data_IF_138788314163
#
_entry.id   IF_138788314163
#
_cell.length_a   1.000
_cell.length_b   1.000
_cell.length_c   1.000
_cell.angle_alpha   90.00
_cell.angle_beta   90.00
_cell.angle_gamma   90.00
#
_symmetry.space_group_name_H-M   'P 1'
#
loop_
_entity.id
_entity.type
_entity.pdbx_description
1 polymer ?
#
# COMPACT_ATOMS: atom_id res chain seq x y z
N UNK A 1 85.02 10.19 -22.39
CA UNK A 1 84.75 9.80 -20.69
C UNK A 1 83.23 9.27 -21.10
N UNK A 2 82.76 8.18 -20.54
CA UNK A 2 81.33 7.89 -20.85
C UNK A 2 80.56 8.08 -19.83
N UNK A 3 79.26 8.54 -20.45
CA UNK A 3 77.71 8.65 -19.57
C UNK A 3 77.15 10.06 -18.68
N UNK A 4 76.02 9.84 -18.72
CA UNK A 4 74.74 9.99 -19.48
C UNK A 4 73.59 10.84 -18.75
N UNK A 5 72.29 11.56 -19.59
CA UNK A 5 71.32 10.98 -19.38
C UNK A 5 70.60 12.29 -18.50
N UNK A 6 69.15 12.65 -19.20
CA UNK A 6 68.12 13.10 -18.34
C UNK A 6 68.34 14.09 -17.52
N UNK A 7 66.87 15.31 -17.45
CA UNK A 7 65.40 15.37 -18.13
C UNK A 7 65.64 16.68 -18.37
N UNK A 8 64.96 17.30 -19.18
CA UNK A 8 63.83 18.12 -19.59
C UNK A 8 62.83 18.32 -18.49
N UNK A 9 62.33 19.63 -17.92
CA UNK A 9 61.52 19.47 -17.55
C UNK A 9 61.44 21.10 -17.74
N UNK A 10 60.85 21.49 -18.77
CA UNK A 10 59.75 22.84 -19.49
C UNK A 10 59.35 23.40 -17.75
N UNK A 11 59.25 24.66 -18.53
CA UNK A 11 58.46 25.54 -18.14
C UNK A 11 57.29 25.73 -18.72
N UNK A 12 55.80 25.69 -17.60
CA UNK A 12 54.77 26.54 -17.84
C UNK A 12 54.00 27.08 -17.16
N UNK A 13 54.05 28.32 -16.99
CA UNK A 13 53.31 29.70 -16.44
C UNK A 13 52.02 28.85 -15.79
N UNK A 14 52.57 29.38 -14.08
CA UNK A 14 51.19 29.53 -13.43
C UNK A 14 51.01 30.79 -13.29
N UNK A 15 50.24 32.00 -13.77
CA UNK A 15 49.65 33.00 -14.03
C UNK A 15 48.39 32.57 -12.47
N UNK A 16 48.65 32.86 -11.51
CA UNK A 16 48.03 32.93 -10.18
C UNK A 16 47.86 34.29 -10.22
N UNK A 17 46.06 34.59 -10.95
CA UNK A 17 45.56 35.59 -11.16
C UNK A 17 44.50 35.80 -9.76
N UNK A 18 44.79 35.74 -8.91
CA UNK A 18 43.85 35.77 -7.48
C UNK A 18 42.71 36.56 -7.86
N UNK A 19 42.02 35.53 -7.67
CA UNK A 19 39.95 36.21 -8.13
C UNK A 19 40.38 37.16 -7.15
N UNK A 20 39.61 38.60 -7.29
CA UNK A 20 39.90 39.87 -6.28
C UNK A 20 38.51 39.28 -5.95
N UNK A 21 37.90 38.85 -4.66
CA UNK A 21 37.42 39.04 -3.90
C UNK A 21 36.55 40.34 -3.01
N UNK A 22 36.55 41.16 -3.75
CA UNK A 22 36.53 42.64 -2.60
C UNK A 22 34.98 43.51 -3.92
N UNK A 23 33.55 42.90 -3.89
CA UNK A 23 33.06 43.67 -4.63
C UNK A 23 32.48 44.88 -4.14
N UNK A 24 32.57 46.03 -4.86
CA UNK A 24 31.91 47.28 -4.26
C UNK A 24 30.67 47.42 -3.76
N UNK A 25 30.02 47.38 -2.74
CA UNK A 25 29.37 48.34 -2.14
C UNK A 25 27.85 47.69 -2.84
N UNK A 26 27.40 48.33 -4.12
CA UNK A 26 26.52 47.82 -5.19
C UNK A 26 26.47 46.37 -5.83
N UNK A 27 27.90 45.68 -6.09
CA UNK A 27 27.53 44.52 -6.67
C UNK A 27 27.37 43.60 -5.62
N UNK A 28 28.20 43.73 -4.19
CA UNK A 28 27.79 42.68 -3.30
C UNK A 28 26.20 42.75 -3.06
N UNK A 29 25.35 44.04 -3.13
CA UNK A 29 24.25 43.72 -3.08
C UNK A 29 23.49 43.47 -3.85
N UNK A 30 23.94 43.37 -5.07
CA UNK A 30 23.34 42.57 -6.26
C UNK A 30 23.63 41.13 -6.04
N UNK A 31 24.12 40.67 -5.71
CA UNK A 31 25.25 39.34 -5.49
C UNK A 31 24.27 38.50 -4.08
N UNK A 32 23.98 39.70 -3.44
CA UNK A 32 22.89 39.08 -1.87
C UNK A 32 21.23 38.92 -2.39
N UNK A 33 21.12 39.59 -3.61
CA UNK A 33 19.56 39.61 -3.64
C UNK A 33 19.37 38.57 -4.74
N UNK A 34 20.14 38.42 -5.35
CA UNK A 34 21.01 36.58 -6.10
C UNK A 34 20.61 35.46 -5.94
N UNK A 35 21.07 35.68 -4.63
CA UNK A 35 21.65 34.73 -3.80
C UNK A 35 20.52 34.42 -3.09
N UNK A 36 19.63 35.37 -2.13
CA UNK A 36 18.48 35.19 -2.11
C UNK A 36 17.08 34.77 -2.71
N UNK A 37 16.99 35.58 -3.96
CA UNK A 37 16.22 34.65 -5.15
C UNK A 37 16.33 33.14 -5.20
N UNK A 38 17.08 32.46 -4.85
CA UNK A 38 17.30 30.68 -5.05
C UNK A 38 16.56 30.07 -4.56
N UNK A 39 15.53 28.96 -5.35
CA UNK A 39 14.26 28.24 -4.98
C UNK A 39 15.15 27.49 -3.81
N UNK A 40 15.72 27.33 -3.37
CA UNK A 40 16.52 26.52 -2.21
C UNK A 40 16.42 26.97 -0.71
N UNK A 41 15.44 28.64 -0.96
CA UNK A 41 15.40 30.15 -0.01
C UNK A 41 13.68 29.89 -0.27
N UNK A 42 13.52 29.25 -1.15
CA UNK A 42 11.63 29.50 -1.13
C UNK A 42 10.45 28.55 -0.63
N UNK A 43 11.41 27.89 0.57
CA UNK A 43 10.68 26.87 1.34
C UNK A 43 9.64 27.37 2.65
N UNK A 44 9.56 28.74 2.72
CA UNK A 44 8.30 30.11 3.44
C UNK A 44 7.33 30.03 2.90
N UNK A 45 6.62 29.25 1.48
CA UNK A 45 5.01 29.43 1.27
C UNK A 45 4.63 28.16 1.90
N UNK A 46 3.54 28.46 3.29
CA UNK A 46 2.76 27.58 3.79
C UNK A 46 2.46 26.71 3.07
N UNK A 47 2.49 25.37 3.11
CA UNK A 47 1.57 24.35 2.28
C UNK A 47 0.27 23.98 2.43
N UNK A 48 -0.71 23.99 1.59
CA UNK A 48 -2.19 23.96 2.10
C UNK A 48 -2.60 22.96 3.38
N UNK A 49 -1.49 22.02 3.49
CA UNK A 49 -0.95 21.14 4.89
C UNK A 49 -0.81 21.97 5.90
N UNK A 50 -0.10 23.56 5.85
CA UNK A 50 0.83 23.72 7.32
C UNK A 50 -0.56 25.03 7.45
N UNK A 51 -1.30 25.09 6.92
CA UNK A 51 -2.49 26.19 6.59
C UNK A 51 -3.48 25.34 7.42
N UNK A 52 -3.96 24.21 7.17
CA UNK A 52 -4.84 23.00 7.86
C UNK A 52 -4.66 22.59 8.81
N UNK A 53 -2.83 22.36 9.20
CA UNK A 53 -2.36 21.97 10.34
C UNK A 53 -2.98 22.97 11.70
N UNK A 54 -2.19 24.18 11.09
CA UNK A 54 -2.78 25.46 12.36
C UNK A 54 -3.86 25.90 12.61
N UNK A 55 -4.75 25.95 11.78
CA UNK A 55 -6.08 25.91 11.86
C UNK A 55 -6.87 24.71 12.80
N UNK A 56 -6.30 23.88 12.74
CA UNK A 56 -6.66 22.71 13.47
C UNK A 56 -6.26 22.82 14.94
N UNK A 57 -4.46 23.05 14.96
CA UNK A 57 -3.76 23.79 16.73
C UNK A 57 -4.10 24.62 16.98
N UNK A 58 -4.77 25.84 16.35
CA UNK A 58 -5.82 27.24 16.85
C UNK A 58 -7.32 26.81 17.81
N UNK A 59 -7.85 25.79 16.72
CA UNK A 59 -8.95 25.21 17.18
C UNK A 59 -8.55 24.84 18.66
N UNK A 60 -7.87 23.91 18.94
CA UNK A 60 -7.44 22.99 19.95
C UNK A 60 -7.41 23.88 21.15
N UNK A 61 -6.59 25.32 20.67
CA UNK A 61 -6.06 26.08 21.78
C UNK A 61 -7.02 27.09 22.36
N UNK A 62 -8.13 27.28 21.52
CA UNK A 62 -9.52 28.19 21.68
C UNK A 62 -10.50 27.15 22.65
N UNK A 63 -9.81 25.84 22.68
CA UNK A 63 -10.87 25.05 23.87
C UNK A 63 -10.36 24.88 25.59
N UNK A 64 -9.70 26.04 25.55
CA UNK A 64 -9.64 26.69 26.91
C UNK A 64 -10.35 27.04 27.72
N UNK A 65 -10.74 26.05 29.04
CA UNK A 65 -11.58 26.04 29.81
C UNK A 65 -11.45 27.28 30.72
N UNK A 66 -12.02 28.07 31.03
CA UNK A 66 -12.32 29.87 31.88
C UNK A 66 -12.37 28.88 33.96
N UNK A 67 -10.96 29.11 34.12
CA UNK A 67 -11.25 28.27 35.56
C UNK A 67 -12.32 29.12 36.10
N UNK A 68 -13.06 28.14 37.22
CA UNK A 68 -14.04 28.61 37.61
C UNK A 68 -15.72 27.63 37.32
N UNK A 69 -15.94 27.58 35.81
CA UNK A 69 -17.09 27.08 35.62
C UNK A 69 -17.78 25.54 35.99
N UNK A 70 -18.07 25.48 36.33
CA UNK A 70 -19.19 24.05 37.32
C UNK A 70 -19.33 23.17 35.97
N UNK A 71 -18.99 23.17 34.35
CA UNK A 71 -19.03 22.83 32.76
C UNK A 71 -17.90 22.52 32.51
N UNK A 72 -16.54 22.70 33.22
CA UNK A 72 -15.16 22.25 32.93
C UNK A 72 -15.35 20.73 32.97
N UNK A 73 -15.73 19.92 33.24
CA UNK A 73 -16.08 18.70 33.32
C UNK A 73 -16.69 18.38 31.68
N UNK A 74 -17.60 18.94 31.73
CA UNK A 74 -18.24 18.49 29.97
C UNK A 74 -17.28 18.83 28.97
N UNK A 75 -16.76 19.64 29.09
CA UNK A 75 -16.27 20.13 27.85
C UNK A 75 -15.22 18.53 27.00
N UNK A 76 -14.34 18.27 28.24
CA UNK A 76 -13.50 17.24 27.56
C UNK A 76 -14.68 16.12 27.06
N UNK A 77 -15.59 15.73 28.03
CA UNK A 77 -16.97 14.55 28.04
C UNK A 77 -17.13 14.63 26.19
N UNK A 78 -17.93 16.44 26.23
CA UNK A 78 -18.51 15.94 24.58
C UNK A 78 -17.01 16.28 23.79
N UNK A 79 -16.11 16.45 23.60
CA UNK A 79 -15.10 16.36 23.14
C UNK A 79 -14.83 14.75 22.60
N UNK A 80 -15.23 13.75 23.41
CA UNK A 80 -14.69 12.64 23.58
C UNK A 80 -15.81 11.79 23.14
N UNK A 81 -17.06 12.12 23.04
CA UNK A 81 -18.21 11.84 22.45
C UNK A 81 -17.99 12.07 21.01
N UNK A 82 -17.64 13.31 20.51
CA UNK A 82 -17.26 13.95 19.54
C UNK A 82 -16.11 12.78 18.27
N UNK A 83 -15.77 12.71 19.01
CA UNK A 83 -14.23 11.54 18.14
C UNK A 83 -14.90 10.22 18.42
N UNK A 84 -15.33 9.91 19.34
CA UNK A 84 -16.17 8.51 19.31
C UNK A 84 -16.87 8.28 18.34
N UNK A 85 -18.25 9.26 17.84
CA UNK A 85 -19.07 9.43 17.13
C UNK A 85 -18.40 9.83 15.51
N UNK A 86 -17.27 10.17 15.41
CA UNK A 86 -16.52 10.19 14.22
C UNK A 86 -16.04 9.15 13.82
N UNK A 87 -15.27 8.38 15.00
CA UNK A 87 -14.68 7.31 14.67
C UNK A 87 -16.20 6.55 13.74
N UNK A 88 -16.89 6.07 14.77
CA UNK A 88 -18.45 5.35 14.54
C UNK A 88 -18.71 5.69 12.88
N UNK A 89 -18.64 6.57 12.67
CA UNK A 89 -19.65 7.19 11.36
C UNK A 89 -18.21 6.52 10.50
N UNK A 90 -16.76 6.95 10.31
CA UNK A 90 -16.46 6.84 9.67
C UNK A 90 -15.55 4.94 9.59
N UNK A 91 -15.95 4.22 10.83
CA UNK A 91 -16.25 2.78 10.16
C UNK A 91 -17.31 2.04 9.84
N UNK A 92 -18.39 3.04 10.21
CA UNK A 92 -19.91 2.47 8.95
C UNK A 92 -19.52 2.79 7.62
N UNK A 93 -19.13 3.74 6.99
CA UNK A 93 -18.81 4.83 6.03
C UNK A 93 -17.64 4.07 5.21
N UNK A 94 -16.55 3.60 6.02
CA UNK A 94 -15.33 3.48 5.47
C UNK A 94 -14.89 1.65 6.02
N UNK A 95 -15.89 0.93 6.97
CA UNK A 95 -15.36 0.03 6.89
C UNK A 95 -14.47 0.18 8.38
N UNK A 96 -14.27 -1.13 9.35
CA UNK A 96 -13.30 -1.26 10.10
C UNK A 96 -11.83 -0.61 9.40
N UNK A 97 -10.46 -0.10 9.42
CA UNK A 97 -9.48 -0.25 9.29
C UNK A 97 -9.08 -1.52 9.18
N UNK A 98 -9.32 -2.36 8.25
CA UNK A 98 -8.53 -3.47 8.30
C UNK A 98 -6.96 -3.43 8.52
N UNK A 99 -6.35 -3.38 9.64
CA UNK A 99 -4.79 -3.40 9.35
C UNK A 99 -4.23 -4.12 8.83
N UNK A 100 -4.11 -3.49 7.56
CA UNK A 100 -3.23 -4.45 6.90
C UNK A 100 -2.04 -4.57 7.34
N UNK A 101 -1.49 -5.99 7.98
CA UNK A 101 -0.70 -6.33 8.22
C UNK A 101 0.19 -6.54 7.49
N UNK A 102 1.27 -6.01 6.43
CA UNK A 102 2.54 -5.99 5.76
C UNK A 102 3.05 -7.63 6.03
N UNK A 103 2.14 -8.46 5.83
CA UNK A 103 2.65 -9.79 5.85
C UNK A 103 4.23 -9.99 5.22
N UNK A 104 5.45 -10.47 5.61
CA UNK A 104 6.39 -10.53 5.30
C UNK A 104 6.36 -11.74 4.08
N UNK A 105 6.79 -11.34 2.94
CA UNK A 105 7.44 -11.78 1.55
C UNK A 105 5.91 -13.35 1.55
N UNK A 106 5.05 -12.39 0.43
CA UNK A 106 3.94 -13.23 0.26
C UNK A 106 4.54 -14.36 -0.73
N UNK A 107 3.49 -15.07 0.29
CA UNK A 107 3.89 -17.26 -0.17
C UNK A 107 2.86 -16.99 -1.84
N UNK A 108 4.21 -17.44 -2.50
CA UNK A 108 3.77 -18.19 -3.70
C UNK A 108 2.06 -18.35 -3.69
N UNK A 109 1.24 -17.77 -4.92
CA UNK A 109 0.23 -17.99 -4.91
C UNK A 109 0.00 -19.12 -6.55
N UNK A 110 -0.01 -20.36 -5.95
CA UNK A 110 -0.62 -21.09 -7.15
C UNK A 110 0.76 -21.09 -8.60
N UNK A 111 1.75 -21.16 -7.83
CA UNK A 111 3.00 -20.83 -9.09
C UNK A 111 3.32 -19.34 -9.20
N UNK A 112 2.50 -18.86 -8.95
CA UNK A 112 2.96 -16.88 -9.16
C UNK A 112 3.31 -16.14 -8.10
N UNK A 113 4.50 -15.76 -8.41
CA UNK A 113 5.06 -14.84 -6.74
C UNK A 113 4.22 -13.70 -7.73
N UNK A 114 3.42 -13.35 -6.88
CA UNK A 114 2.37 -12.12 -6.73
C UNK A 114 2.24 -11.24 -5.55
N UNK A 115 2.97 -10.17 -5.63
CA UNK A 115 2.82 -8.91 -4.40
C UNK A 115 1.55 -8.45 -4.81
N UNK A 116 0.90 -8.18 -5.32
CA UNK A 116 -0.62 -7.55 -5.20
C UNK A 116 -1.71 -8.12 -4.19
N UNK A 117 -2.17 -7.17 -3.67
CA UNK A 117 -3.27 -6.98 -2.30
C UNK A 117 -4.36 -7.86 -3.02
N UNK A 118 -5.43 -8.62 -1.84
CA UNK A 118 -6.15 -9.23 -2.44
C UNK A 118 -7.43 -8.04 -3.07
N UNK A 119 -6.93 -6.92 -2.98
CA UNK A 119 -7.55 -5.58 -3.43
C UNK A 119 -7.29 -4.91 -4.92
N UNK A 120 -6.04 -5.42 -4.64
CA UNK A 120 -5.60 -5.31 -5.94
C UNK A 120 -5.61 -6.03 -7.07
N UNK A 121 -5.99 -7.38 -6.73
CA UNK A 121 -6.63 -8.31 -7.57
C UNK A 121 -7.38 -8.25 -7.87
N UNK A 122 -8.79 -8.03 -7.30
CA UNK A 122 -10.05 -7.14 -7.30
C UNK A 122 -9.96 -6.59 -8.02
N UNK A 123 -9.71 -5.24 -8.33
CA UNK A 123 -9.62 -4.34 -9.30
C UNK A 123 -9.14 -4.99 -10.86
N UNK A 124 -7.52 -5.51 -10.82
CA UNK A 124 -7.02 -6.16 -12.14
C UNK A 124 -8.48 -6.92 -12.23
N UNK A 125 -8.88 -7.75 -11.98
CA UNK A 125 -10.00 -8.79 -12.60
C UNK A 125 -11.11 -7.92 -12.90
N UNK A 126 -11.67 -6.91 -12.57
CA UNK A 126 -12.56 -6.02 -12.53
C UNK A 126 -12.06 -5.26 -13.84
N UNK A 127 -11.15 -4.76 -14.43
CA UNK A 127 -10.38 -3.88 -15.78
C UNK A 127 -10.38 -4.87 -16.65
N UNK A 128 -10.09 -6.12 -16.74
CA UNK A 128 -9.96 -7.24 -17.30
C UNK A 128 -11.30 -8.06 -17.69
N UNK A 129 -12.08 -8.02 -16.74
CA UNK A 129 -13.81 -8.10 -17.35
C UNK A 129 -14.36 -7.15 -18.34
N UNK A 130 -14.01 -5.90 -18.00
CA UNK A 130 -14.73 -4.63 -18.25
C UNK A 130 -13.88 -4.25 -19.91
N UNK A 131 -12.35 -5.42 -20.03
CA UNK A 131 -11.85 -5.28 -21.36
C UNK A 131 -12.00 -6.82 -22.20
N UNK A 132 -13.46 -7.42 -21.35
CA UNK A 132 -13.58 -8.72 -22.10
C UNK A 132 -12.32 -9.95 -21.99
N UNK A 133 -11.69 -9.45 -21.22
CA UNK A 133 -10.52 -10.56 -20.92
C UNK A 133 -10.68 -12.03 -19.84
N UNK A 134 -11.74 -12.22 -19.93
CA UNK A 134 -12.54 -13.78 -19.05
C UNK A 134 -11.18 -14.37 -18.36
N UNK A 135 -10.17 -14.65 -19.39
CA UNK A 135 -9.35 -15.39 -18.53
C UNK A 135 -8.59 -14.73 -17.72
N UNK A 136 -7.77 -13.86 -17.44
CA UNK A 136 -7.21 -12.90 -16.84
C UNK A 136 -8.37 -12.62 -15.68
N UNK A 137 -9.23 -12.11 -15.82
CA UNK A 137 -10.54 -11.56 -14.56
C UNK A 137 -10.39 -12.78 -13.58
N UNK A 138 -10.76 -14.22 -14.19
CA UNK A 138 -11.09 -15.25 -13.53
C UNK A 138 -9.50 -15.78 -12.57
N UNK A 139 -8.52 -15.96 -13.58
CA UNK A 139 -7.14 -16.21 -12.65
C UNK A 139 -6.46 -14.72 -10.99
N UNK A 140 -7.23 -13.39 -11.47
CA UNK A 140 -6.56 -12.94 -11.01
C UNK A 140 -7.50 -12.93 -10.00
N UNK A 141 -9.38 -12.85 -10.00
CA UNK A 141 -10.28 -13.01 -9.40
C UNK A 141 -10.40 -14.19 -8.14
N UNK A 142 -9.77 -15.31 -8.71
CA UNK A 142 -9.11 -16.63 -7.88
C UNK A 142 -8.30 -16.69 -6.92
N UNK A 143 -6.88 -15.65 -7.46
CA UNK A 143 -5.69 -15.19 -6.42
C UNK A 143 -6.42 -14.18 -5.92
N UNK A 144 -7.17 -13.20 -5.76
CA UNK A 144 -8.09 -12.72 -4.69
C UNK A 144 -8.45 -12.54 -3.91
N UNK A 145 -9.38 -14.32 -4.42
CA UNK A 145 -10.12 -14.80 -3.31
C UNK A 145 -8.80 -15.87 -1.95
N UNK A 146 -8.51 -16.39 -2.73
CA UNK A 146 -6.91 -17.01 -2.24
C UNK A 146 -6.08 -16.34 -1.01
N UNK A 147 -5.57 -15.23 -1.88
CA UNK A 147 -4.96 -14.02 -1.01
C UNK A 147 -6.11 -13.77 0.35
N UNK A 148 -7.34 -13.32 0.41
CA UNK A 148 -8.44 -12.92 1.03
C UNK A 148 -8.05 -14.00 2.43
N UNK A 149 -8.48 -15.24 2.13
CA UNK A 149 -8.39 -16.19 2.73
C UNK A 149 -6.96 -16.28 3.88
N UNK A 150 -6.23 -16.35 3.14
CA UNK A 150 -4.76 -16.71 3.88
C UNK A 150 -4.80 -15.21 4.58
N UNK A 151 -4.29 -14.20 4.52
CA UNK A 151 -4.64 -13.18 5.14
C UNK A 151 -5.53 -13.27 6.41
N UNK A 152 -6.67 -13.25 6.26
CA UNK A 152 -7.60 -14.17 7.31
C UNK A 152 -7.33 -14.95 7.63
N UNK A 153 -5.93 -15.77 7.84
CA UNK A 153 -5.74 -16.92 8.25
C UNK A 153 -6.38 -18.10 8.74
N UNK A 154 -7.93 -18.41 7.28
CA UNK A 154 -8.25 -19.53 7.42
C UNK A 154 -7.70 -20.67 6.67
N UNK A 155 -6.74 -20.37 5.47
CA UNK A 155 -6.23 -21.46 4.59
C UNK A 155 -4.67 -21.18 5.07
N UNK A 156 -3.70 -22.07 5.18
CA UNK A 156 -2.22 -21.69 5.23
C UNK A 156 -1.73 -22.29 3.97
N UNK A 157 -1.34 -21.36 2.84
CA UNK A 157 -0.76 -22.03 1.70
C UNK A 157 0.83 -22.15 2.20
N UNK A 158 1.81 -23.28 1.20
CA UNK A 158 3.20 -23.39 1.07
C UNK A 158 3.36 -23.77 -0.31
N UNK A 159 4.88 -23.36 -0.77
CA UNK A 159 5.06 -23.25 -2.55
C UNK A 159 4.63 -24.56 -2.51
N UNK A 160 4.12 -25.11 -3.86
CA UNK A 160 3.23 -26.01 -4.19
C UNK A 160 2.14 -26.12 -4.29
N UNK A 161 1.24 -25.60 -3.50
CA UNK A 161 -0.38 -25.49 -2.69
C UNK A 161 -1.18 -25.35 -4.64
N UNK A 162 -1.88 -26.40 -4.25
CA UNK A 162 -2.94 -26.43 -5.92
C UNK A 162 -4.17 -26.01 -5.65
N UNK A 163 -4.71 -25.25 -6.49
CA UNK A 163 -6.30 -24.99 -6.07
C UNK A 163 -6.80 -25.37 -5.98
N UNK A 164 -6.98 -27.09 -6.24
CA UNK A 164 -7.73 -27.78 -5.81
C UNK A 164 -7.80 -28.21 -4.00
N UNK A 165 -6.22 -28.37 -4.13
CA UNK A 165 -6.11 -28.55 -2.51
C UNK A 165 -6.45 -27.43 -1.69
N UNK A 166 -6.47 -26.28 -1.97
CA UNK A 166 -6.79 -24.84 -1.32
C UNK A 166 -8.24 -24.59 -1.43
N UNK A 167 -8.91 -25.35 -2.16
CA UNK A 167 -10.41 -25.28 -2.54
C UNK A 167 -10.74 -25.92 -1.04
N UNK A 168 -9.92 -27.76 -1.31
CA UNK A 168 -10.28 -28.49 -0.02
C UNK A 168 -10.41 -28.04 1.21
N UNK A 169 -9.37 -27.44 1.33
CA UNK A 169 -9.29 -26.52 2.86
C UNK A 169 -9.81 -25.22 3.51
N UNK A 170 -10.16 -24.83 2.19
CA UNK A 170 -11.34 -23.48 2.56
C UNK A 170 -12.70 -23.96 2.56
N UNK A 171 -12.99 -25.26 1.63
CA UNK A 171 -14.24 -25.86 2.34
C UNK A 171 -14.32 -26.27 4.13
N UNK A 172 -13.10 -26.71 4.57
CA UNK A 172 -13.61 -26.79 5.43
C UNK A 172 -13.62 -25.79 6.77
N UNK A 173 -13.22 -24.54 6.12
CA UNK A 173 -13.48 -23.20 7.18
C UNK A 173 -14.67 -22.80 6.00
N UNK A 174 -14.99 -22.77 5.75
CA UNK A 174 -16.68 -22.61 4.79
C UNK A 174 -17.45 -24.13 4.51
N UNK A 175 -17.94 -24.62 5.33
CA UNK A 175 -18.86 -25.58 4.66
C UNK A 175 -19.85 -25.77 3.74
N UNK A 176 -20.68 -24.90 4.08
CA UNK A 176 -21.52 -24.24 2.77
C UNK A 176 -21.41 -23.91 1.90
N UNK A 177 -19.96 -23.41 1.67
CA UNK A 177 -19.56 -22.91 0.11
C UNK A 177 -18.74 -24.02 -0.75
N UNK A 178 -18.08 -25.06 0.07
CA UNK A 178 -17.09 -26.03 -0.38
C UNK A 178 -17.28 -26.86 -1.71
N UNK A 179 -18.65 -27.20 -2.06
CA UNK A 179 -19.14 -27.30 -3.16
C UNK A 179 -18.44 -26.22 -4.49
N UNK A 180 -18.67 -25.22 -3.86
CA UNK A 180 -18.44 -23.87 -4.66
C UNK A 180 -17.47 -23.54 -5.15
N UNK A 181 -16.36 -23.68 -3.87
CA UNK A 181 -15.28 -23.94 -4.04
C UNK A 181 -14.21 -24.70 -4.88
N UNK A 182 -14.67 -25.61 -4.77
CA UNK A 182 -14.18 -26.75 -5.76
C UNK A 182 -14.73 -26.61 -6.72
N UNK A 183 -15.43 -26.00 -7.33
CA UNK A 183 -16.31 -25.67 -8.65
C UNK A 183 -15.13 -24.55 -9.43
N UNK A 184 -15.11 -23.41 -8.52
CA UNK A 184 -13.90 -22.29 -8.95
C UNK A 184 -12.59 -22.49 -8.89
N UNK A 185 -12.20 -23.42 -8.17
CA UNK A 185 -10.85 -23.97 -8.10
C UNK A 185 -10.82 -25.09 -9.37
N UNK A 186 -11.81 -25.59 -10.14
CA UNK A 186 -11.59 -26.22 -11.68
C UNK A 186 -11.63 -25.33 -12.47
N UNK A 187 -12.74 -24.23 -12.48
CA UNK A 187 -12.66 -23.13 -13.48
C UNK A 187 -11.17 -22.53 -13.40
N UNK A 188 -10.19 -22.32 -12.37
CA UNK A 188 -8.97 -22.07 -12.29
C UNK A 188 -7.81 -22.02 -12.74
N UNK A 189 -8.00 -23.82 -12.69
CA UNK A 189 -7.20 -25.03 -13.20
C UNK A 189 -7.35 -25.00 -14.72
N UNK A 190 -8.64 -25.11 -15.40
CA UNK A 190 -9.16 -24.97 -16.89
C UNK A 190 -8.26 -24.18 -17.52
N UNK A 191 -8.41 -22.94 -16.88
CA UNK A 191 -7.94 -21.51 -17.20
C UNK A 191 -6.53 -21.54 -17.48
N UNK A 192 -5.98 -21.75 -16.30
CA UNK A 192 -4.31 -21.52 -16.66
C UNK A 192 -3.86 -22.85 -16.79
N UNK A 193 -3.63 -23.77 -16.61
CA UNK A 193 -3.27 -24.89 -17.16
C UNK A 193 -3.59 -25.59 -17.91
N UNK A 194 -4.93 -25.83 -18.45
CA UNK A 194 -5.41 -26.88 -19.44
C UNK A 194 -6.33 -25.56 -20.66
N UNK A 195 -5.69 -24.76 -20.86
CA UNK A 195 -5.89 -23.49 -21.72
C UNK A 195 -7.60 -23.30 -22.18
N UNK A 196 -8.08 -23.63 -21.02
CA UNK A 196 -9.66 -23.24 -21.08
C UNK A 196 -10.25 -22.04 -21.22
N UNK A 197 -11.33 -21.40 -22.22
CA UNK A 197 -11.59 -20.36 -22.32
C UNK A 197 -12.72 -19.58 -21.24
N UNK A 198 -12.30 -19.15 -20.39
CA UNK A 198 -13.60 -18.40 -19.36
C UNK A 198 -14.39 -17.63 -20.01
N UNK A 199 -15.69 -18.02 -19.78
CA UNK A 199 -16.76 -16.72 -20.25
C UNK A 199 -17.00 -16.12 -18.93
N UNK A 200 -18.18 -15.25 -18.96
CA UNK A 200 -18.46 -14.24 -18.32
C UNK A 200 -19.35 -15.15 -17.66
N UNK A 201 -20.24 -16.61 -17.13
CA UNK A 201 -21.08 -16.84 -16.70
C UNK A 201 -19.98 -17.50 -15.44
N UNK A 202 -18.04 -17.83 -16.00
CA UNK A 202 -17.68 -18.41 -15.14
C UNK A 202 -17.12 -17.11 -14.19
N UNK A 203 -16.72 -16.07 -14.78
CA UNK A 203 -16.69 -14.88 -14.15
C UNK A 203 -16.97 -15.05 -12.96
N UNK A 204 -18.61 -14.48 -13.46
CA UNK A 204 -19.52 -13.95 -12.32
C UNK A 204 -19.57 -15.56 -11.13
N UNK A 205 -19.69 -16.78 -11.44
CA UNK A 205 -19.39 -17.48 -10.64
C UNK A 205 -18.16 -17.67 -9.40
N UNK A 206 -17.18 -17.20 -9.67
CA UNK A 206 -16.04 -16.85 -9.07
C UNK A 206 -16.28 -15.55 -8.26
N UNK A 207 -16.83 -14.28 -9.24
CA UNK A 207 -17.37 -13.50 -8.15
C UNK A 207 -17.99 -13.35 -7.45
N UNK A 208 -19.45 -13.96 -7.64
CA UNK A 208 -20.17 -14.18 -6.65
C UNK A 208 -19.60 -15.12 -5.03
N UNK A 209 -18.85 -15.79 -5.34
CA UNK A 209 -18.23 -16.74 -4.26
C UNK A 209 -17.40 -15.90 -3.74
N UNK A 210 -16.38 -14.97 -4.09
CA UNK A 210 -15.38 -14.24 -3.42
C UNK A 210 -16.21 -13.37 -2.48
N UNK A 211 -17.50 -13.02 -3.37
CA UNK A 211 -18.49 -11.70 -2.58
C UNK A 211 -18.78 -12.32 -1.13
N UNK A 212 -19.38 -13.76 -1.34
CA UNK A 212 -20.08 -14.50 -0.65
C UNK A 212 -19.17 -14.53 0.75
N UNK A 213 -17.73 -15.03 0.23
CA UNK A 213 -16.83 -15.66 1.43
C UNK A 213 -16.71 -14.48 1.89
N UNK A 214 -16.15 -13.41 1.69
CA UNK A 214 -16.13 -11.81 2.09
C UNK A 214 -17.05 -11.38 3.31
N UNK A 215 -17.78 -11.57 2.64
CA UNK A 215 -19.23 -11.36 3.74
C UNK A 215 -19.48 -12.14 4.95
N UNK A 216 -19.32 -13.49 4.49
CA UNK A 216 -19.44 -14.72 5.78
C UNK A 216 -17.91 -14.89 6.91
N UNK A 217 -18.15 -15.29 8.38
CA UNK A 217 -17.60 -15.44 8.88
C UNK A 217 -17.21 -16.82 8.78
N UNK A 218 -15.86 -17.47 8.62
CA UNK A 218 -15.14 -18.44 8.65
C UNK A 218 -15.78 -19.76 10.30
N UNK A 219 -16.10 -20.55 9.59
CA UNK A 219 -16.28 -21.95 10.95
C UNK A 219 -15.16 -22.18 11.81
N UNK A 220 -13.96 -22.24 10.95
CA UNK A 220 -12.65 -21.91 11.62
C UNK A 220 -11.98 -21.78 11.28
N UNK A 221 -10.75 -21.79 11.41
CA UNK A 221 -8.96 -21.44 10.82
C UNK A 221 -7.84 -22.81 11.00
N UNK A 222 -7.32 -22.52 10.18
CA UNK A 222 -6.54 -23.61 10.32
C UNK A 222 -5.17 -23.36 11.02
N UNK A 223 -4.73 -24.06 12.18
CA UNK A 223 -3.33 -23.46 12.82
C UNK A 223 -2.43 -24.70 12.64
N UNK A 224 -1.42 -22.95 12.53
CA UNK A 224 -0.09 -23.29 11.91
C UNK A 224 0.93 -24.70 12.17
N UNK A 225 0.22 -25.35 12.88
CA UNK A 225 0.79 -26.57 13.86
C UNK A 225 0.34 -27.44 13.07
N UNK A 226 -0.58 -27.56 12.12
CA UNK A 226 -1.44 -28.76 11.50
C UNK A 226 -0.14 -29.14 10.32
N UNK A 227 0.30 -28.28 9.72
CA UNK A 227 1.11 -28.47 8.35
C UNK A 227 2.78 -28.63 8.18
N UNK A 228 3.21 -29.20 9.39
CA UNK A 228 4.60 -29.70 9.51
C UNK A 228 4.39 -31.36 10.11
N UNK A 229 3.41 -32.28 9.58
CA UNK A 229 2.88 -34.07 9.57
C UNK A 229 3.11 -34.36 8.07
#
# INVERSE_FOLDING_TARGET
MIAPLLALSAALASARSEVPVDPDAPEARQWLLDELGKPQYQAARPNWFDELAQSIWEWFQSLTVPDGSAFGGLVPLIVIVLVAAAVVVAVLVFGLPRLNRRAPRSVPLFGAHDDRTAEQLRAAAQNAAAGGRWNDAVQDLFRALARSLVDRTVVLVTPGTTAHEFAVRAGAGFPDHAAELLAVSRIFDGVRYLGETATLERYESVRALDAALTASTPAGHESRATVSA
#
